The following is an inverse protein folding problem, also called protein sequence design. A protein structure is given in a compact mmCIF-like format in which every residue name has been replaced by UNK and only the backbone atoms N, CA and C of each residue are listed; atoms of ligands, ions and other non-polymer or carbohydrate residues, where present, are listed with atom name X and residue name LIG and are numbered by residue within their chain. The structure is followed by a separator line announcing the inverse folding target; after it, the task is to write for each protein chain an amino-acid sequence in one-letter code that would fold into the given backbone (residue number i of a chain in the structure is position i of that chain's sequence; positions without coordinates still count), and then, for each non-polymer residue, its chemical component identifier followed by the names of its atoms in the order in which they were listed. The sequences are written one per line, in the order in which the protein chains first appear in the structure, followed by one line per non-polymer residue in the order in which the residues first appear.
data_IF_358201905490
#
_entry.id   IF_358201905490
#
_cell.length_a   1.000
_cell.length_b   1.000
_cell.length_c   1.000
_cell.angle_alpha   90.00
_cell.angle_beta   90.00
_cell.angle_gamma   90.00
#
_symmetry.space_group_name_H-M   'P 1'
#
loop_
_entity.id
_entity.type
_entity.pdbx_description
1 polymer ?
#
# COMPACT_ATOMS: atom_id res chain seq x y z
N UNK A 1 6.41 12.89 13.69
CA UNK A 1 7.51 11.99 13.56
C UNK A 1 8.66 12.71 13.25
N UNK A 2 9.68 12.20 13.44
CA UNK A 2 10.95 12.30 12.33
C UNK A 2 11.58 12.06 11.01
N UNK A 3 11.95 12.77 10.23
CA UNK A 3 12.57 12.43 9.10
C UNK A 3 13.81 12.77 8.60
N UNK A 4 14.34 11.28 8.45
CA UNK A 4 16.16 11.46 8.14
C UNK A 4 16.11 12.03 6.52
N UNK A 5 16.84 12.96 6.01
CA UNK A 5 17.19 13.21 4.80
C UNK A 5 18.74 13.36 4.41
N UNK A 6 19.26 12.79 3.58
CA UNK A 6 20.36 12.93 2.82
C UNK A 6 20.84 14.40 1.67
N UNK A 7 21.26 15.61 2.04
CA UNK A 7 21.81 16.18 1.28
C UNK A 7 23.00 15.88 0.09
N UNK A 8 22.46 16.33 -0.77
CA UNK A 8 23.61 15.85 -1.98
C UNK A 8 23.71 16.95 -3.52
N UNK A 9 24.26 17.23 -3.42
CA UNK A 9 24.50 18.39 -4.95
C UNK A 9 23.09 19.05 -5.17
N UNK A 10 22.97 19.80 -4.31
CA UNK A 10 21.68 20.49 -4.23
C UNK A 10 20.06 19.77 -4.50
N UNK A 11 20.39 18.56 -4.03
CA UNK A 11 19.69 17.62 -3.88
C UNK A 11 19.13 17.49 -2.07
N UNK A 12 17.39 16.67 -1.99
CA UNK A 12 17.23 16.40 -0.60
C UNK A 12 16.57 15.41 -0.98
N UNK A 13 16.49 14.03 -0.14
CA UNK A 13 16.32 12.83 -0.15
C UNK A 13 16.04 12.28 0.91
N UNK A 14 14.44 11.46 1.09
CA UNK A 14 13.86 10.74 2.76
C UNK A 14 14.87 9.56 2.70
N UNK A 15 15.69 9.58 3.24
CA UNK A 15 16.21 8.28 3.71
C UNK A 15 15.26 7.65 5.30
N UNK A 16 14.92 8.15 6.10
CA UNK A 16 13.94 7.25 6.70
C UNK A 16 12.49 8.13 7.42
N UNK A 17 11.77 7.38 7.88
CA UNK A 17 10.72 8.20 8.19
C UNK A 17 10.46 7.49 9.92
N UNK A 18 9.57 7.98 11.13
CA UNK A 18 9.37 7.55 12.23
C UNK A 18 8.82 8.34 12.99
N UNK A 19 7.33 7.61 13.48
CA UNK A 19 6.52 8.56 14.36
C UNK A 19 6.31 7.61 15.54
N UNK A 20 6.47 8.05 16.99
CA UNK A 20 6.42 7.66 17.99
C UNK A 20 4.53 7.63 18.43
N UNK A 21 3.84 8.29 18.35
CA UNK A 21 2.83 8.40 18.76
C UNK A 21 1.39 8.49 17.27
N UNK A 22 2.17 8.81 16.03
CA UNK A 22 1.01 8.69 14.69
C UNK A 22 1.84 8.17 13.51
N UNK A 23 2.07 6.60 13.59
CA UNK A 23 2.73 6.17 12.76
C UNK A 23 1.06 5.04 12.17
N UNK A 24 1.35 4.98 11.56
CA UNK A 24 -0.22 3.92 10.59
C UNK A 24 0.97 2.78 10.01
N UNK A 25 1.97 2.52 10.33
CA UNK A 25 2.74 2.06 9.61
C UNK A 25 3.13 0.38 10.98
N UNK A 26 2.57 -0.33 10.51
CA UNK A 26 2.88 -1.71 11.26
C UNK A 26 3.75 -2.94 10.47
N UNK A 27 5.23 -3.28 10.88
CA UNK A 27 5.73 -4.12 10.39
C UNK A 27 5.02 -5.11 10.18
N UNK A 28 4.40 -6.00 11.24
CA UNK A 28 3.49 -7.48 11.49
C UNK A 28 2.71 -7.72 10.35
N UNK A 29 2.05 -6.56 9.61
CA UNK A 29 1.48 -6.47 8.27
C UNK A 29 2.27 -5.99 7.22
N UNK A 30 3.44 -5.93 6.91
CA UNK A 30 4.36 -5.24 5.90
C UNK A 30 5.55 -6.15 5.68
N UNK A 31 5.03 -7.45 6.27
CA UNK A 31 6.30 -8.43 6.17
C UNK A 31 6.29 -9.46 4.96
N UNK A 32 7.19 -10.38 4.56
CA UNK A 32 6.96 -11.04 4.20
C UNK A 32 6.94 -12.65 4.61
N UNK A 33 7.30 -12.56 6.01
CA UNK A 33 7.51 -13.66 6.92
C UNK A 33 6.24 -14.03 7.89
N UNK A 34 6.50 -14.95 8.76
CA UNK A 34 5.35 -16.23 9.08
C UNK A 34 3.94 -15.35 8.87
N UNK A 35 2.75 -15.90 8.75
CA UNK A 35 1.45 -15.48 7.87
C UNK A 35 0.58 -15.59 9.23
N UNK A 36 0.89 -15.29 10.56
CA UNK A 36 -0.51 -14.98 11.39
C UNK A 36 -1.02 -13.56 11.32
N UNK A 37 -0.59 -13.02 10.92
CA UNK A 37 -1.37 -11.37 10.80
C UNK A 37 -2.35 -10.95 9.97
N UNK A 38 -2.10 -11.57 8.78
CA UNK A 38 -3.28 -11.47 7.59
C UNK A 38 -3.52 -12.62 7.06
N UNK A 39 -5.14 -12.76 6.57
CA UNK A 39 -5.26 -13.75 5.65
C UNK A 39 -5.23 -13.12 4.03
N UNK A 40 -4.25 -14.00 3.43
CA UNK A 40 -3.63 -13.18 2.24
C UNK A 40 -4.96 -14.08 1.02
N UNK A 41 -6.05 -14.77 1.70
CA UNK A 41 -7.36 -15.12 0.69
C UNK A 41 -8.03 -14.40 0.40
N UNK A 42 -8.32 -13.04 1.05
CA UNK A 42 -9.10 -12.02 1.49
C UNK A 42 -8.86 -11.20 0.45
N UNK A 43 -7.51 -10.79 -0.13
CA UNK A 43 -7.62 -9.77 -1.28
C UNK A 43 -8.30 -11.05 -2.80
N UNK A 44 -8.31 -12.16 -2.80
CA UNK A 44 -9.26 -11.93 -3.63
C UNK A 44 -10.56 -12.06 -3.70
N UNK A 45 -10.94 -11.78 -2.77
CA UNK A 45 -12.28 -11.04 -3.13
C UNK A 45 -12.43 -9.78 -3.54
N UNK A 46 -11.77 -8.82 -2.44
CA UNK A 46 -11.08 -7.46 -2.73
C UNK A 46 -11.18 -6.65 -3.97
N UNK A 47 -10.20 -7.74 -4.81
CA UNK A 47 -9.81 -7.80 -6.00
C UNK A 47 -11.14 -7.73 -6.94
N UNK A 48 -11.81 -8.77 -6.75
CA UNK A 48 -12.55 -9.07 -7.85
C UNK A 48 -13.84 -7.74 -7.80
N UNK A 49 -13.96 -7.47 -6.47
CA UNK A 49 -14.85 -6.57 -6.29
C UNK A 49 -15.21 -4.79 -6.50
N UNK A 50 -13.68 -5.02 -5.90
CA UNK A 50 -13.17 -3.42 -6.79
C UNK A 50 -13.22 -3.35 -8.09
N UNK A 51 -13.00 -4.35 -8.78
CA UNK A 51 -12.90 -4.47 -10.50
C UNK A 51 -14.21 -4.81 -10.79
N UNK A 52 -15.58 -5.27 -10.43
CA UNK A 52 -16.82 -5.06 -10.85
C UNK A 52 -16.89 -4.21 -11.90
N UNK A 53 -17.16 -2.89 -11.19
CA UNK A 53 -17.38 -1.88 -12.38
C UNK A 53 -16.88 -1.68 -13.69
N UNK A 54 -15.31 -2.28 -13.56
CA UNK A 54 -15.05 -2.15 -14.70
C UNK A 54 -15.03 -3.26 -15.97
N UNK A 55 -15.31 -4.59 -15.33
CA UNK A 55 -15.44 -5.77 -15.69
C UNK A 55 -17.16 -5.54 -16.38
N UNK A 56 -18.16 -5.00 -15.95
CA UNK A 56 -19.51 -4.68 -16.21
C UNK A 56 -19.05 -3.66 -17.00
N UNK A 57 -18.69 -2.61 -16.87
CA UNK A 57 -18.37 -1.10 -18.46
C UNK A 57 -17.79 -1.94 -19.56
N UNK A 58 -16.97 -2.88 -19.31
CA UNK A 58 -16.32 -3.73 -20.16
C UNK A 58 -17.26 -4.59 -21.09
N UNK A 59 -18.17 -5.43 -20.20
CA UNK A 59 -19.15 -5.92 -20.68
C UNK A 59 -20.37 -5.61 -21.76
N UNK A 60 -20.26 -4.09 -21.04
CA UNK A 60 -21.67 -3.47 -22.12
C UNK A 60 -21.03 -2.05 -23.09
N UNK A 61 -19.50 -2.76 -23.49
CA UNK A 61 -18.89 -2.03 -24.44
C UNK A 61 -18.48 -0.35 -24.25
N UNK A 62 -18.64 0.06 -22.73
CA UNK A 62 -18.34 1.45 -22.78
C UNK A 62 -16.92 2.03 -23.04
N UNK A 63 -16.80 2.33 -24.38
CA UNK A 63 -15.33 2.93 -24.46
C UNK A 63 -15.04 4.28 -23.35
N UNK A 64 -13.89 4.05 -22.91
CA UNK A 64 -13.39 5.44 -22.00
C UNK A 64 -13.03 6.77 -22.44
#
# INVERSE_FOLDING_TARGET
GRVKLELYKGNVMVIGRESANDSLFNAAYCTFEEDEVYNQKDAAGFIKLNALRFIIAGKNGRKF
#
